data_IF_008652210548
#
_entry.id   IF_008652210548
#
_cell.length_a   1.000
_cell.length_b   1.000
_cell.length_c   1.000
_cell.angle_alpha   90.00
_cell.angle_beta   90.00
_cell.angle_gamma   90.00
#
_symmetry.space_group_name_H-M   'P 1'
#
loop_
_entity.id
_entity.type
_entity.pdbx_description
1 polymer ?
#
# COMPACT_ATOMS: atom_id res chain seq x y z
N UNK A 1 4.45 41.72 -77.62
CA UNK A 1 5.80 41.93 -77.71
C UNK A 1 5.65 40.79 -76.65
N UNK A 2 6.73 39.77 -77.38
CA UNK A 2 6.24 39.06 -78.18
C UNK A 2 6.11 37.52 -77.50
N UNK A 3 5.22 36.49 -78.62
CA UNK A 3 6.33 35.58 -79.47
C UNK A 3 6.66 34.78 -79.20
N UNK A 4 6.81 33.48 -79.28
CA UNK A 4 7.20 32.26 -80.57
C UNK A 4 7.09 30.57 -79.40
N UNK A 5 6.29 29.80 -80.52
CA UNK A 5 6.98 28.25 -80.53
C UNK A 5 6.66 27.53 -79.55
N UNK A 6 6.24 26.24 -79.57
CA UNK A 6 5.82 25.06 -80.51
C UNK A 6 4.96 24.17 -80.79
N UNK A 7 4.49 23.89 -81.48
CA UNK A 7 3.77 22.55 -81.95
C UNK A 7 5.02 21.53 -81.12
N UNK A 8 4.90 20.34 -80.38
CA UNK A 8 5.75 19.00 -79.76
C UNK A 8 4.68 18.44 -79.50
N UNK A 9 4.00 18.77 -78.46
CA UNK A 9 3.90 17.84 -76.95
C UNK A 9 2.44 17.07 -76.83
N UNK A 10 1.84 16.51 -78.23
CA UNK A 10 0.81 15.62 -78.32
C UNK A 10 1.63 14.67 -78.64
N UNK A 11 2.37 14.60 -79.64
CA UNK A 11 2.63 13.12 -79.90
C UNK A 11 3.96 12.32 -79.00
N UNK A 12 3.97 12.96 -77.26
CA UNK A 12 4.80 11.87 -77.09
C UNK A 12 4.16 11.15 -75.47
N UNK A 13 2.72 11.34 -75.59
CA UNK A 13 1.33 10.66 -75.12
C UNK A 13 1.19 9.81 -75.34
N UNK A 14 1.39 9.36 -77.21
CA UNK A 14 0.84 8.36 -77.92
C UNK A 14 1.85 7.23 -77.85
N UNK A 15 3.16 7.48 -77.52
CA UNK A 15 3.93 7.25 -77.67
C UNK A 15 4.65 6.14 -76.53
N UNK A 16 4.32 6.45 -75.68
CA UNK A 16 4.42 5.75 -74.17
C UNK A 16 3.42 4.12 -73.90
N UNK A 17 2.49 4.30 -74.65
CA UNK A 17 1.55 2.89 -74.75
C UNK A 17 2.03 1.80 -75.30
N UNK A 18 3.60 1.67 -76.35
CA UNK A 18 3.71 0.52 -77.08
C UNK A 18 4.79 -0.39 -76.51
N UNK A 19 4.89 -0.07 -75.14
CA UNK A 19 5.96 -1.05 -74.61
C UNK A 19 5.62 -1.67 -73.44
N UNK A 20 4.00 -2.30 -73.89
CA UNK A 20 3.84 -3.33 -72.98
C UNK A 20 4.04 -5.24 -73.40
N UNK A 21 4.93 -5.05 -73.15
CA UNK A 21 6.28 -6.46 -73.11
C UNK A 21 4.62 -7.44 -73.22
N UNK A 22 4.88 -8.61 -73.85
CA UNK A 22 4.05 -9.45 -74.09
C UNK A 22 4.03 -10.35 -73.10
N UNK A 23 3.04 -9.67 -72.03
CA UNK A 23 2.73 -11.08 -70.64
C UNK A 23 2.14 -11.85 -71.67
N UNK A 24 3.26 -13.16 -71.62
CA UNK A 24 2.70 -14.58 -71.71
C UNK A 24 1.74 -14.86 -71.31
N UNK A 25 0.60 -15.07 -70.95
CA UNK A 25 -0.18 -15.66 -70.74
C UNK A 25 0.31 -17.15 -70.31
N UNK A 26 0.96 -17.40 -69.08
CA UNK A 26 1.56 -18.72 -68.47
C UNK A 26 0.47 -19.38 -68.53
N UNK A 27 0.32 -20.45 -69.48
CA UNK A 27 -1.37 -20.98 -69.42
C UNK A 27 -1.22 -22.06 -67.91
N UNK A 28 -2.44 -21.80 -67.41
CA UNK A 28 -3.05 -22.83 -66.12
C UNK A 28 -2.88 -24.14 -66.55
N UNK A 29 -2.40 -24.95 -65.55
CA UNK A 29 -3.61 -26.06 -65.41
C UNK A 29 -4.09 -26.79 -63.91
N UNK A 30 -4.46 -27.70 -63.62
CA UNK A 30 -4.86 -28.22 -62.26
C UNK A 30 -4.10 -28.88 -61.71
N UNK A 31 -4.34 -28.77 -60.15
CA UNK A 31 -3.67 -30.10 -59.32
C UNK A 31 -4.72 -31.01 -58.86
N UNK A 32 -5.24 -32.18 -58.85
CA UNK A 32 -6.23 -33.23 -58.07
C UNK A 32 -5.08 -33.79 -57.69
N UNK A 33 -5.73 -34.43 -55.99
CA UNK A 33 -5.40 -35.60 -55.60
C UNK A 33 -5.80 -35.40 -54.00
N UNK A 34 -5.49 -36.44 -53.38
CA UNK A 34 -6.53 -36.68 -52.21
C UNK A 34 -5.00 -36.50 -50.68
N UNK A 35 -5.52 -35.82 -49.76
CA UNK A 35 -4.78 -35.56 -48.50
C UNK A 35 -4.85 -36.99 -47.82
N UNK A 36 -3.69 -37.54 -47.56
CA UNK A 36 -4.03 -38.92 -46.44
C UNK A 36 -3.06 -38.57 -44.97
N UNK A 37 -3.39 -39.33 -44.27
CA UNK A 37 -2.41 -39.82 -42.79
C UNK A 37 -1.44 -41.02 -43.44
N UNK A 38 -0.41 -40.42 -43.23
CA UNK A 38 0.91 -41.41 -43.71
C UNK A 38 1.20 -42.52 -42.92
N UNK A 39 0.75 -42.79 -41.50
CA UNK A 39 0.77 -43.73 -40.96
C UNK A 39 -0.55 -44.76 -41.48
N UNK A 40 -1.83 -44.56 -40.84
CA UNK A 40 -3.16 -44.90 -41.35
C UNK A 40 -3.92 -45.09 -42.49
N UNK A 41 -3.08 -44.00 -43.38
CA UNK A 41 -4.05 -44.17 -44.89
C UNK A 41 -5.45 -43.55 -44.74
N UNK A 42 -6.01 -42.94 -43.79
CA UNK A 42 -7.25 -42.43 -43.29
C UNK A 42 -7.33 -41.07 -44.69
N UNK A 43 -8.52 -40.45 -44.64
CA UNK A 43 -8.62 -39.55 -45.67
C UNK A 43 -8.21 -38.69 -44.41
N UNK A 44 -7.81 -37.04 -45.02
CA UNK A 44 -7.57 -36.11 -44.08
C UNK A 44 -8.41 -34.91 -44.11
N UNK A 45 -9.73 -35.00 -43.75
CA UNK A 45 -10.86 -34.14 -43.94
C UNK A 45 -10.34 -32.56 -43.41
N UNK A 46 -10.82 -31.44 -44.35
CA UNK A 46 -10.29 -29.85 -43.53
C UNK A 46 -8.59 -29.80 -43.86
N UNK A 47 -7.87 -30.32 -44.72
CA UNK A 47 -5.94 -29.92 -44.63
C UNK A 47 -6.78 -28.69 -45.71
N UNK A 48 -5.57 -27.95 -45.46
CA UNK A 48 -5.31 -26.94 -46.23
C UNK A 48 -4.05 -27.05 -47.30
N UNK A 49 -4.33 -27.42 -48.52
CA UNK A 49 -3.15 -27.19 -49.54
C UNK A 49 -3.27 -25.72 -50.33
N UNK A 50 -2.05 -25.38 -50.45
CA UNK A 50 -1.63 -23.94 -50.92
C UNK A 50 -0.49 -24.42 -51.67
N UNK A 51 -0.32 -23.43 -52.74
CA UNK A 51 0.47 -23.48 -53.44
C UNK A 51 1.69 -22.23 -52.80
N UNK A 52 2.75 -22.38 -52.64
CA UNK A 52 4.01 -21.71 -52.08
C UNK A 52 4.68 -20.64 -52.46
N UNK A 53 4.36 -20.15 -54.12
CA UNK A 53 4.30 -19.33 -54.50
C UNK A 53 3.56 -18.53 -55.16
N UNK A 54 2.24 -18.80 -54.71
CA UNK A 54 1.06 -18.28 -55.58
C UNK A 54 -0.10 -18.43 -54.56
N UNK A 55 -1.19 -17.28 -54.68
CA UNK A 55 -2.17 -17.29 -53.48
C UNK A 55 -3.42 -18.27 -54.05
N UNK A 56 -3.08 -19.62 -54.42
CA UNK A 56 -3.62 -20.42 -54.82
C UNK A 56 -4.01 -21.65 -53.72
N UNK A 57 -4.73 -21.59 -53.17
CA UNK A 57 -5.52 -22.43 -51.99
C UNK A 57 -6.36 -23.52 -52.15
N UNK A 58 -6.42 -24.57 -51.78
CA UNK A 58 -8.00 -25.73 -51.42
C UNK A 58 -8.10 -25.75 -50.09
N UNK A 59 -9.40 -26.30 -49.62
CA UNK A 59 -9.59 -27.58 -48.47
C UNK A 59 -9.93 -28.27 -49.12
N UNK A 60 -8.97 -29.48 -48.75
CA UNK A 60 -9.51 -31.23 -48.87
C UNK A 60 -10.98 -31.32 -48.30
N UNK A 61 -12.13 -31.84 -48.98
CA UNK A 61 -13.19 -32.62 -48.49
C UNK A 61 -13.03 -33.40 -48.09
N UNK A 62 -14.50 -34.05 -47.12
CA UNK A 62 -14.69 -35.00 -46.57
C UNK A 62 -14.10 -36.38 -46.45
N UNK A 63 -13.92 -36.61 -48.20
CA UNK A 63 -12.96 -38.06 -48.36
C UNK A 63 -11.75 -37.54 -48.69
N UNK A 64 -11.12 -36.55 -48.65
CA UNK A 64 -9.60 -35.79 -48.45
C UNK A 64 -9.45 -35.11 -49.91
N UNK A 65 -10.28 -35.16 -50.72
CA UNK A 65 -10.08 -35.02 -52.00
C UNK A 65 -9.59 -33.73 -52.04
N UNK A 66 -8.30 -32.94 -52.68
CA UNK A 66 -8.37 -31.63 -52.99
C UNK A 66 -8.70 -30.95 -54.72
N UNK A 67 -8.60 -29.67 -55.15
CA UNK A 67 -8.32 -29.36 -56.31
C UNK A 67 -7.67 -28.15 -56.00
N UNK A 68 -6.63 -27.84 -56.52
CA UNK A 68 -6.03 -26.51 -57.14
C UNK A 68 -6.60 -25.98 -58.24
N UNK A 69 -7.55 -25.01 -58.93
CA UNK A 69 -7.36 -24.53 -60.37
C UNK A 69 -6.59 -23.42 -60.25
N UNK A 70 -5.86 -23.27 -61.91
CA UNK A 70 -5.51 -21.88 -61.81
C UNK A 70 -3.97 -21.98 -61.61
N UNK A 71 -3.76 -23.19 -61.13
CA UNK A 71 -2.29 -23.73 -60.90
C UNK A 71 -1.15 -22.91 -62.62
N UNK A 72 -0.07 -21.96 -62.11
CA UNK A 72 1.00 -21.97 -63.47
C UNK A 72 1.54 -23.03 -64.11
N UNK A 73 1.48 -23.16 -65.87
CA UNK A 73 2.17 -24.42 -65.66
C UNK A 73 3.78 -24.23 -65.63
N UNK A 74 4.48 -25.54 -65.28
CA UNK A 74 6.18 -25.83 -65.08
C UNK A 74 6.04 -26.13 -63.56
N UNK A 75 7.39 -26.47 -63.33
CA UNK A 75 7.61 -27.02 -61.76
C UNK A 75 7.02 -26.17 -60.55
N UNK A 76 6.34 -26.83 -59.93
CA UNK A 76 5.80 -26.16 -58.56
C UNK A 76 5.62 -26.59 -57.59
N UNK A 77 5.53 -25.99 -56.03
CA UNK A 77 5.67 -26.36 -54.86
C UNK A 77 4.19 -26.69 -54.32
N UNK A 78 3.93 -27.75 -54.15
CA UNK A 78 2.35 -27.43 -52.81
C UNK A 78 2.65 -27.79 -51.50
N UNK A 79 2.37 -27.28 -50.50
CA UNK A 79 2.09 -26.94 -49.16
C UNK A 79 1.41 -27.80 -48.59
N UNK A 80 1.05 -28.14 -47.51
CA UNK A 80 -0.25 -29.13 -47.12
C UNK A 80 -0.01 -28.68 -45.35
N UNK A 81 -1.21 -28.18 -44.96
CA UNK A 81 -1.31 -27.91 -43.54
C UNK A 81 -2.54 -28.75 -42.86
N UNK A 82 -2.73 -29.04 -41.52
CA UNK A 82 -3.53 -29.51 -40.81
C UNK A 82 -2.90 -29.72 -39.51
N UNK A 83 -3.96 -29.46 -38.57
CA UNK A 83 -3.77 -29.35 -36.79
C UNK A 83 -4.12 -30.60 -36.20
N UNK A 84 -2.56 -30.93 -36.07
CA UNK A 84 -2.62 -32.43 -35.16
C UNK A 84 -1.67 -33.07 -36.24
N UNK A 85 -1.10 -32.40 -37.29
CA UNK A 85 -0.28 -33.02 -38.33
C UNK A 85 1.30 -31.98 -39.12
N UNK A 86 2.10 -32.50 -38.93
CA UNK A 86 3.48 -31.75 -39.26
C UNK A 86 3.38 -30.94 -40.80
N UNK A 87 3.29 -29.67 -41.46
CA UNK A 87 3.42 -29.18 -42.41
C UNK A 87 4.19 -30.30 -43.00
N UNK A 88 3.77 -30.55 -44.60
CA UNK A 88 4.58 -31.25 -45.44
C UNK A 88 4.44 -30.30 -47.03
N UNK A 89 5.86 -29.66 -47.77
CA UNK A 89 6.20 -29.35 -48.70
C UNK A 89 6.33 -30.32 -49.62
N UNK A 90 5.95 -30.53 -50.95
CA UNK A 90 6.13 -31.30 -51.75
C UNK A 90 6.49 -30.78 -53.16
N UNK A 91 7.92 -30.38 -53.65
CA UNK A 91 8.48 -29.66 -54.16
C UNK A 91 8.57 -30.27 -56.33
N UNK A 92 8.24 -29.26 -57.27
CA UNK A 92 8.76 -30.09 -57.97
C UNK A 92 7.85 -30.81 -59.05
N UNK A 93 6.58 -30.56 -58.92
CA UNK A 93 5.26 -30.75 -59.61
C UNK A 93 5.26 -30.28 -60.59
N UNK A 94 5.26 -31.12 -61.81
CA UNK A 94 5.23 -30.18 -63.11
C UNK A 94 4.06 -30.48 -63.95
N UNK A 95 3.21 -28.90 -64.13
CA UNK A 95 1.99 -28.99 -64.33
C UNK A 95 2.25 -28.48 -65.98
N UNK A 96 1.17 -29.33 -66.18
CA UNK A 96 1.07 -29.13 -68.09
C UNK A 96 0.60 -28.39 -68.44
N UNK A 97 0.31 -27.46 -69.55
CA UNK A 97 -0.39 -26.05 -69.91
C UNK A 97 -1.54 -26.59 -70.03
N UNK A 98 -2.59 -26.19 -69.13
CA UNK A 98 -4.38 -26.57 -69.75
C UNK A 98 -4.19 -28.06 -69.27
N UNK A 99 -3.78 -28.56 -69.21
CA UNK A 99 -3.66 -29.91 -68.25
C UNK A 99 -4.32 -30.04 -67.11
N UNK A 100 -3.84 -31.42 -66.72
CA UNK A 100 -4.40 -32.17 -65.04
C UNK A 100 -3.63 -32.85 -64.60
N UNK A 101 -2.74 -32.68 -63.39
CA UNK A 101 -2.33 -33.63 -62.56
C UNK A 101 -2.50 -33.99 -61.25
N UNK A 102 -2.11 -35.42 -61.34
CA UNK A 102 -2.62 -35.77 -59.98
C UNK A 102 -1.71 -36.20 -58.90
N UNK A 103 -1.50 -35.85 -57.57
CA UNK A 103 -0.74 -35.85 -56.45
C UNK A 103 -1.17 -35.81 -55.31
N UNK A 104 -0.84 -36.65 -54.88
CA UNK A 104 -1.46 -37.30 -53.60
C UNK A 104 -0.30 -36.91 -52.19
N UNK A 105 -0.87 -36.21 -51.24
CA UNK A 105 -0.37 -35.94 -50.39
C UNK A 105 -0.48 -36.69 -49.16
N UNK A 106 0.81 -37.27 -48.34
CA UNK A 106 0.94 -37.82 -47.20
C UNK A 106 1.19 -37.04 -45.71
N UNK A 107 0.42 -37.38 -44.71
CA UNK A 107 0.34 -36.02 -43.14
C UNK A 107 1.48 -37.01 -42.05
N UNK A 108 2.02 -36.80 -41.53
CA UNK A 108 2.34 -37.56 -40.58
C UNK A 108 1.78 -36.50 -39.26
N UNK A 109 1.29 -37.28 -38.21
CA UNK A 109 1.02 -37.00 -37.10
C UNK A 109 2.36 -36.39 -36.45
N UNK A 110 1.56 -35.10 -35.64
CA UNK A 110 2.49 -34.16 -35.10
C UNK A 110 1.83 -33.93 -34.07
N UNK A 111 2.57 -34.21 -32.52
CA UNK A 111 1.48 -34.00 -31.41
C UNK A 111 2.10 -32.36 -31.10
N UNK A 112 0.79 -31.35 -31.12
CA UNK A 112 1.42 -29.92 -30.86
C UNK A 112 1.41 -30.07 -29.06
N UNK A 113 2.83 -29.94 -28.97
CA UNK A 113 2.54 -29.28 -27.46
C UNK A 113 2.63 -28.64 -27.17
N UNK A 114 1.53 -27.64 -27.22
CA UNK A 114 1.31 -26.38 -26.63
C UNK A 114 2.34 -25.85 -25.40
N UNK A 115 2.69 -24.42 -25.58
CA UNK A 115 3.72 -24.32 -24.35
C UNK A 115 2.68 -24.40 -22.83
N UNK A 116 2.92 -24.87 -21.76
CA UNK A 116 2.83 -24.76 -20.63
C UNK A 116 2.41 -23.17 -20.18
N UNK A 117 1.16 -22.97 -19.71
CA UNK A 117 -0.05 -21.65 -19.17
C UNK A 117 0.67 -21.84 -17.74
N UNK A 118 1.83 -21.36 -17.50
CA UNK A 118 1.87 -21.15 -15.95
C UNK A 118 1.15 -20.13 -15.19
N UNK A 119 0.35 -20.70 -14.63
CA UNK A 119 -0.55 -19.46 -13.57
C UNK A 119 -0.08 -19.69 -12.33
N UNK A 120 0.93 -18.95 -11.90
CA UNK A 120 1.19 -18.72 -10.77
C UNK A 120 0.42 -17.30 -10.18
N UNK A 121 0.05 -18.16 -8.93
CA UNK A 121 -0.86 -16.97 -7.81
C UNK A 121 -0.09 -16.94 -7.13
N UNK A 122 0.78 -15.41 -6.41
CA UNK A 122 1.30 -15.05 -5.12
C UNK A 122 0.23 -15.23 -4.38
N UNK A 123 0.89 -16.25 -2.86
CA UNK A 123 -0.09 -16.20 -1.84
C UNK A 123 -0.25 -14.96 -1.25
N UNK A 124 -1.84 -15.38 -1.22
CA UNK A 124 -2.60 -13.91 -0.56
C UNK A 124 -1.93 -13.59 1.06
N UNK A 125 -1.56 -12.42 1.10
CA UNK A 125 -0.87 -11.78 2.24
C UNK A 125 -1.68 -11.00 3.17
N UNK A 126 -1.84 -11.88 4.67
CA UNK A 126 -2.58 -11.49 5.30
C UNK A 126 -3.75 -11.90 5.71
N UNK A 127 -4.33 -13.53 5.26
CA UNK A 127 -5.34 -14.47 5.62
C UNK A 127 -5.22 -15.48 6.87
N UNK A 128 -5.90 -15.69 7.29
CA UNK A 128 -6.45 -16.56 8.45
C UNK A 128 -5.68 -18.30 8.24
N UNK A 129 -5.76 -18.81 7.55
CA UNK A 129 -4.46 -19.48 6.80
C UNK A 129 -3.44 -19.27 7.14
N UNK A 130 -2.99 -18.53 6.48
CA UNK A 130 -1.61 -18.22 6.72
C UNK A 130 -0.86 -17.80 7.96
N UNK A 131 -1.69 -16.98 8.74
CA UNK A 131 -1.48 -16.69 10.47
C UNK A 131 -1.44 -18.21 10.93
N UNK A 132 -2.54 -18.78 10.64
CA UNK A 132 -2.78 -20.08 11.33
C UNK A 132 -1.70 -20.88 10.99
N UNK A 133 -1.04 -20.94 10.05
CA UNK A 133 0.53 -22.08 9.37
C UNK A 133 1.74 -21.46 10.34
N UNK A 134 1.57 -20.06 10.54
CA UNK A 134 2.64 -19.09 11.05
C UNK A 134 2.82 -19.10 12.68
N UNK A 135 1.87 -19.80 13.29
CA UNK A 135 1.25 -20.09 14.23
C UNK A 135 1.39 -21.42 14.84
N UNK A 136 1.67 -22.40 13.89
CA UNK A 136 2.02 -24.03 14.17
C UNK A 136 3.27 -23.97 13.66
N UNK A 137 3.84 -23.36 12.99
CA UNK A 137 4.99 -23.03 12.73
C UNK A 137 6.45 -22.95 13.78
N UNK A 138 5.72 -21.89 14.35
CA UNK A 138 6.18 -21.15 15.27
C UNK A 138 7.06 -21.81 16.81
N UNK A 139 8.16 -21.54 17.13
CA UNK A 139 8.65 -22.19 18.52
C UNK A 139 8.21 -21.71 19.43
N UNK A 140 7.50 -20.48 19.54
CA UNK A 140 6.87 -19.29 20.37
C UNK A 140 5.47 -19.16 20.59
N UNK A 141 4.57 -18.72 21.46
CA UNK A 141 3.33 -18.63 21.83
C UNK A 141 3.93 -17.36 20.71
N UNK A 142 3.01 -17.66 19.81
CA UNK A 142 2.32 -16.06 18.89
C UNK A 142 0.99 -16.06 19.13
N UNK A 143 0.40 -15.14 18.49
CA UNK A 143 -1.39 -15.06 18.76
C UNK A 143 -1.38 -13.73 17.21
N UNK A 144 -1.98 -13.84 15.91
CA UNK A 144 -1.81 -12.47 15.63
C UNK A 144 -3.60 -12.78 14.78
N UNK A 145 -3.82 -11.23 14.90
CA UNK A 145 -5.09 -10.86 14.05
C UNK A 145 -4.75 -10.29 12.62
N UNK A 146 -5.50 -11.01 11.76
CA UNK A 146 -5.06 -10.60 10.33
C UNK A 146 -5.58 -9.80 9.75
N UNK A 147 -5.77 -8.92 8.51
CA UNK A 147 -6.38 -8.17 7.37
C UNK A 147 -7.39 -8.93 7.29
N UNK A 148 -7.53 -10.00 6.81
CA UNK A 148 -9.02 -10.76 6.53
C UNK A 148 -9.70 -10.18 7.86
N UNK A 149 -9.38 -10.75 9.14
CA UNK A 149 -10.32 -10.50 10.27
C UNK A 149 -10.51 -9.00 10.94
N UNK A 150 -9.43 -8.20 10.47
CA UNK A 150 -10.16 -6.78 10.70
C UNK A 150 -10.31 -5.91 9.26
N UNK A 151 -10.68 -6.43 8.21
CA UNK A 151 -11.45 -6.27 7.34
C UNK A 151 -13.25 -6.79 7.65
N UNK A 152 -13.29 -7.45 8.78
CA UNK A 152 -14.61 -8.14 8.69
C UNK A 152 -15.18 -7.66 10.38
N UNK A 153 -14.17 -6.62 10.74
CA UNK A 153 -14.36 -6.02 12.20
C UNK A 153 -14.50 -5.05 11.82
N UNK A 154 -15.43 -3.74 12.74
CA UNK A 154 -16.28 -2.54 13.05
C UNK A 154 -14.42 -1.74 13.34
N UNK A 155 -13.25 -2.63 13.08
CA UNK A 155 -12.13 -1.29 14.00
C UNK A 155 -11.12 -0.57 13.41
N UNK A 156 -11.50 0.37 13.64
CA UNK A 156 -10.90 1.97 12.86
C UNK A 156 -9.28 1.67 12.99
N UNK A 157 -8.30 1.20 14.04
CA UNK A 157 -6.87 1.20 14.50
C UNK A 157 -7.00 0.08 14.85
N UNK A 158 -4.77 -0.46 15.17
CA UNK A 158 -4.48 -0.79 15.93
C UNK A 158 -5.01 -1.31 17.17
N UNK A 159 -5.46 -0.26 17.81
CA UNK A 159 -6.11 -0.25 18.98
C UNK A 159 -6.68 -1.12 19.13
N UNK A 160 -7.96 -0.77 18.30
CA UNK A 160 -9.18 -1.67 18.77
C UNK A 160 -8.67 -3.34 18.08
N UNK A 161 -7.89 -3.17 16.83
CA UNK A 161 -8.05 -4.53 15.77
C UNK A 161 -7.38 -5.58 17.32
N UNK A 162 -6.22 -5.16 18.11
CA UNK A 162 -5.38 -5.46 18.80
C UNK A 162 -5.79 -6.37 19.60
N UNK A 163 -7.10 -6.06 20.44
CA UNK A 163 -8.00 -6.35 21.74
C UNK A 163 -8.89 -7.80 21.10
N UNK A 164 -8.71 -8.22 19.89
CA UNK A 164 -9.26 -9.71 19.74
C UNK A 164 -7.83 -10.79 19.47
N UNK A 165 -7.15 -10.01 20.10
CA UNK A 165 -5.83 -10.88 20.65
C UNK A 165 -5.97 -11.53 21.76
N UNK A 166 -5.89 -12.45 22.07
CA UNK A 166 -6.20 -13.03 23.69
C UNK A 166 -5.11 -12.80 24.95
N UNK A 167 -5.99 -12.22 25.91
CA UNK A 167 -4.78 -11.84 27.03
C UNK A 167 -4.02 -10.53 26.69
N UNK A 168 -4.71 -9.78 25.51
CA UNK A 168 -4.33 -8.39 25.43
C UNK A 168 -5.50 -7.43 25.50
N UNK A 169 -5.32 -6.37 26.14
CA UNK A 169 -6.08 -5.15 26.34
C UNK A 169 -5.75 -3.86 25.92
N UNK A 170 -6.44 -2.78 25.53
CA UNK A 170 -5.55 -1.48 25.32
C UNK A 170 -6.50 -0.62 26.50
N UNK A 171 -5.88 -0.22 27.01
CA UNK A 171 -5.90 1.55 28.28
C UNK A 171 -6.14 2.56 27.42
N UNK A 172 -7.09 3.50 27.66
CA UNK A 172 -7.46 4.81 26.71
C UNK A 172 -7.58 4.78 25.20
N UNK A 173 -7.62 3.72 24.77
CA UNK A 173 -7.86 3.47 23.45
C UNK A 173 -6.91 3.00 22.11
N UNK A 174 -5.91 3.39 23.60
CA UNK A 174 -3.99 3.51 22.79
C UNK A 174 -3.23 2.82 23.13
N UNK A 175 -2.65 2.66 24.81
CA UNK A 175 -1.72 1.93 25.39
C UNK A 175 -2.13 0.19 25.34
N UNK A 176 -1.46 -0.76 24.64
CA UNK A 176 -1.55 -2.05 24.67
C UNK A 176 -1.06 -2.04 26.36
N UNK A 177 -2.31 -3.54 26.80
CA UNK A 177 -1.63 -4.21 27.95
C UNK A 177 -1.70 -6.02 27.54
N UNK A 178 -0.60 -6.42 28.40
CA UNK A 178 -0.56 -7.83 27.52
C UNK A 178 -0.55 -8.84 29.05
N UNK A 179 -1.06 -9.58 29.27
CA UNK A 179 -1.49 -10.53 30.17
C UNK A 179 -1.34 -9.55 31.99
N UNK A 180 -2.38 -8.88 31.68
CA UNK A 180 -2.07 -7.42 32.33
C UNK A 180 -0.87 -6.45 33.00
N UNK A 181 0.08 -6.99 32.24
CA UNK A 181 1.13 -6.33 32.36
C UNK A 181 1.52 -5.05 31.56
N UNK A 182 1.45 -3.61 32.33
CA UNK A 182 1.65 -2.21 31.20
C UNK A 182 2.52 -2.18 30.53
N UNK A 183 2.12 -0.97 29.79
CA UNK A 183 2.87 -0.13 28.87
C UNK A 183 4.66 -0.27 28.96
N UNK A 184 4.90 -0.35 30.20
CA UNK A 184 6.56 -0.54 30.92
C UNK A 184 6.99 -1.87 30.08
N UNK A 185 6.31 -2.42 30.05
CA UNK A 185 6.67 -4.33 30.42
C UNK A 185 6.19 -4.81 28.39
N UNK A 186 5.96 -4.14 27.24
CA UNK A 186 5.24 -4.31 26.12
C UNK A 186 6.15 -3.73 25.60
N UNK A 187 6.64 -3.87 24.11
CA UNK A 187 7.38 -3.67 23.20
C UNK A 187 6.95 -3.58 22.05
N UNK A 188 6.50 -2.51 21.14
CA UNK A 188 6.14 -2.13 19.71
C UNK A 188 6.98 -2.04 18.35
N UNK A 189 6.79 -2.44 17.38
CA UNK A 189 7.21 -2.79 16.24
C UNK A 189 6.65 -2.45 15.21
N UNK A 190 7.11 -1.84 13.98
CA UNK A 190 6.23 -1.97 12.49
C UNK A 190 7.43 -2.39 11.87
N UNK A 191 6.56 -3.28 10.77
CA UNK A 191 7.92 -4.13 10.00
C UNK A 191 8.48 -4.88 10.73
N UNK A 192 8.85 -4.99 11.63
CA UNK A 192 10.10 -5.32 12.59
C UNK A 192 11.32 -4.09 12.50
N UNK A 193 10.87 -3.37 12.85
CA UNK A 193 11.76 -2.09 13.49
C UNK A 193 10.47 -1.29 14.46
N UNK A 194 11.33 -1.11 15.26
CA UNK A 194 11.20 -0.68 16.64
C UNK A 194 10.75 1.07 16.19
N UNK A 195 9.44 1.20 16.83
CA UNK A 195 8.94 2.58 17.00
C UNK A 195 9.15 3.12 18.16
N UNK A 196 9.45 4.65 18.11
CA UNK A 196 9.83 5.64 19.24
C UNK A 196 8.02 5.73 19.89
N UNK A 197 8.18 5.63 21.30
CA UNK A 197 7.47 6.44 21.52
C UNK A 197 6.82 8.10 21.39
N UNK A 198 6.29 8.77 21.45
CA UNK A 198 5.71 10.09 21.62
C UNK A 198 5.92 10.96 22.72
N UNK A 199 5.55 9.71 23.96
CA UNK A 199 5.68 10.14 25.38
C UNK A 199 6.39 9.91 25.21
N UNK A 200 7.42 10.90 26.64
CA UNK A 200 8.87 10.87 26.86
C UNK A 200 9.10 10.12 28.53
N UNK A 201 7.96 10.29 29.18
CA UNK A 201 7.80 9.49 29.78
C UNK A 201 7.13 8.12 29.97
N UNK A 202 6.69 7.09 28.63
CA UNK A 202 6.06 6.28 28.11
C UNK A 202 7.26 5.32 27.18
N UNK A 203 7.70 3.97 27.48
CA UNK A 203 8.08 3.39 26.13
C UNK A 203 6.77 3.02 24.76
N UNK A 204 5.64 2.91 25.62
CA UNK A 204 4.63 2.16 24.43
C UNK A 204 4.28 3.43 23.77
N UNK A 205 4.24 2.80 22.31
CA UNK A 205 3.53 3.53 21.14
C UNK A 205 2.24 3.64 21.35
N UNK A 206 1.12 4.78 21.28
CA UNK A 206 0.09 4.58 20.74
C UNK A 206 -0.66 4.36 19.23
N UNK A 207 -1.32 3.35 19.86
CA UNK A 207 -1.48 2.43 18.44
C UNK A 207 -2.78 2.83 17.57
N UNK A 208 -3.58 3.74 18.19
CA UNK A 208 -4.73 4.68 17.35
C UNK A 208 -4.11 5.23 16.44
N UNK A 209 -2.48 5.62 16.68
CA UNK A 209 -1.58 6.33 15.29
C UNK A 209 -1.80 5.26 13.94
N UNK A 210 -2.18 4.06 14.19
CA UNK A 210 -2.34 3.12 12.62
C UNK A 210 -3.51 3.33 12.26
N UNK A 211 -4.03 3.68 11.27
CA UNK A 211 -5.54 2.78 10.51
C UNK A 211 -5.15 1.19 10.26
N UNK A 212 -6.47 0.61 10.56
CA UNK A 212 -7.01 -0.98 10.30
C UNK A 212 -6.48 -0.70 8.88
N UNK A 213 -6.74 -0.12 8.18
CA UNK A 213 -6.93 -0.46 6.56
C UNK A 213 -4.90 -0.47 6.47
N UNK A 214 -4.64 -0.05 7.02
CA UNK A 214 -2.58 -0.22 6.01
C UNK A 214 -2.14 -1.64 6.92
N UNK A 215 -3.18 -1.89 7.82
CA UNK A 215 -2.61 -3.50 8.40
C UNK A 215 -2.63 -4.67 7.79
N UNK A 216 -1.34 -5.25 7.18
CA UNK A 216 -1.93 -6.86 6.93
C UNK A 216 -1.48 -7.45 8.21
N UNK A 217 -1.51 -7.03 9.42
CA UNK A 217 -1.58 -7.53 10.26
C UNK A 217 -1.24 -7.43 11.87
N UNK A 218 -1.15 -7.75 12.56
CA UNK A 218 -0.57 -7.82 14.51
C UNK A 218 -0.72 -8.84 15.02
N UNK A 219 0.78 -8.95 14.96
CA UNK A 219 1.56 -10.53 15.85
C UNK A 219 1.86 -9.88 17.01
N UNK A 220 1.39 -10.52 17.95
CA UNK A 220 1.82 -11.00 19.70
C UNK A 220 2.55 -12.00 19.87
N UNK A 221 4.18 -11.75 20.21
CA UNK A 221 4.60 -12.74 21.10
C UNK A 221 4.86 -12.67 22.49
N UNK A 222 4.50 -13.69 22.93
CA UNK A 222 4.04 -13.77 23.96
C UNK A 222 5.27 -14.43 25.47
N UNK A 223 6.31 -14.94 24.57
CA UNK A 223 7.63 -15.53 25.25
C UNK A 223 8.87 -14.80 24.66
N UNK A 224 9.99 -15.40 25.21
CA UNK A 224 11.18 -14.61 24.19
C UNK A 224 11.41 -15.70 23.31
N UNK A 225 12.54 -15.69 22.21
CA UNK A 225 13.25 -16.00 21.79
C UNK A 225 14.26 -15.45 21.30
N UNK A 226 15.44 -16.01 20.64
CA UNK A 226 17.04 -15.04 20.77
C UNK A 226 17.20 -13.84 19.36
N UNK A 227 16.28 -14.08 18.81
CA UNK A 227 15.66 -13.34 17.43
C UNK A 227 15.13 -12.05 17.87
N UNK A 228 14.79 -11.92 19.21
CA UNK A 228 14.03 -10.88 20.08
C UNK A 228 14.53 -9.61 20.72
N UNK A 229 14.30 -8.40 20.16
CA UNK A 229 14.95 -7.57 21.68
C UNK A 229 14.61 -7.95 22.85
N UNK A 230 15.53 -8.46 23.72
CA UNK A 230 15.49 -8.37 25.32
C UNK A 230 14.88 -7.38 26.19
N UNK A 231 14.19 -6.51 25.93
CA UNK A 231 13.78 -5.44 26.72
C UNK A 231 12.40 -5.49 27.34
N UNK A 232 11.46 -6.60 26.60
CA UNK A 232 10.15 -6.63 26.77
C UNK A 232 10.34 -7.74 28.22
N UNK A 233 8.52 -8.07 28.49
CA UNK A 233 8.37 -8.94 29.97
C UNK A 233 7.01 -9.68 29.67
N UNK A 234 6.10 -8.40 29.25
CA UNK A 234 4.52 -8.45 28.82
C UNK A 234 4.60 -9.46 27.72
N UNK A 235 4.88 -8.37 26.40
CA UNK A 235 4.96 -9.65 24.86
C UNK A 235 6.01 -7.78 24.45
N UNK A 236 6.01 -8.57 22.92
CA UNK A 236 6.62 -7.67 21.83
C UNK A 236 5.34 -7.83 20.86
N UNK A 237 4.80 -6.89 20.30
CA UNK A 237 3.76 -6.40 19.72
C UNK A 237 4.60 -5.79 18.14
N UNK A 238 4.26 -6.24 16.91
CA UNK A 238 4.86 -6.16 15.95
C UNK A 238 3.85 -5.88 14.82
N UNK A 239 3.43 -4.74 14.35
CA UNK A 239 2.10 -4.18 13.36
C UNK A 239 3.01 -4.55 12.06
N UNK A 240 2.70 -4.92 11.34
CA UNK A 240 2.87 -5.56 9.70
C UNK A 240 1.81 -4.42 8.45
N UNK A 241 2.29 -3.59 8.08
CA UNK A 241 1.36 -2.68 6.81
C UNK A 241 1.44 -3.44 5.61
N UNK A 242 0.23 -3.61 4.86
CA UNK A 242 0.54 -4.13 3.24
C UNK A 242 1.48 -3.49 2.34
N UNK A 243 2.47 -4.33 1.91
CA UNK A 243 3.71 -3.99 1.01
C UNK A 243 3.06 -3.45 -0.15
N UNK A 244 2.18 -4.26 -0.70
CA UNK A 244 1.68 -4.07 -1.99
C UNK A 244 0.36 -4.17 -2.30
N UNK A 245 -0.60 -3.13 -1.61
CA UNK A 245 -1.82 -3.09 -2.01
C UNK A 245 -2.57 -3.63 -3.37
N UNK A 246 -2.99 -4.50 -3.57
CA UNK A 246 -3.56 -4.92 -4.62
C UNK A 246 -4.61 -4.14 -5.15
N UNK A 247 -5.41 -3.22 -4.55
CA UNK A 247 -6.36 -2.36 -4.81
C UNK A 247 -5.59 -1.17 -4.12
N UNK A 248 -6.33 -0.09 -5.34
CA UNK A 248 -6.46 1.07 -4.59
C UNK A 248 -6.79 1.33 -3.71
N UNK A 249 -6.26 1.92 -2.21
CA UNK A 249 -6.79 2.06 -0.88
C UNK A 249 -7.13 3.69 -0.79
N UNK A 250 -8.03 4.21 -0.69
CA UNK A 250 -8.25 5.59 0.13
C UNK A 250 -9.17 6.02 0.91
N UNK A 251 -8.67 6.22 1.73
CA UNK A 251 -9.55 6.46 3.39
C UNK A 251 -9.64 7.63 3.99
N UNK A 252 -10.80 8.36 3.94
CA UNK A 252 -11.13 9.28 5.12
C UNK A 252 -11.71 8.81 6.06
N UNK A 253 -11.38 9.43 7.29
CA UNK A 253 -12.04 9.09 8.60
C UNK A 253 -11.92 10.45 9.05
N UNK A 254 -12.78 10.96 10.12
CA UNK A 254 -13.14 11.78 10.73
C UNK A 254 -14.25 11.68 11.69
N UNK A 255 -13.57 12.04 13.14
CA UNK A 255 -14.38 11.86 14.44
C UNK A 255 -14.52 12.98 15.19
N UNK A 256 -16.00 13.10 16.16
CA UNK A 256 -16.15 14.00 16.91
C UNK A 256 -17.03 13.51 18.23
N UNK A 257 -15.89 13.69 19.20
CA UNK A 257 -17.07 12.88 20.11
C UNK A 257 -17.04 14.15 21.90
N UNK A 258 -17.68 14.00 22.48
CA UNK A 258 -18.24 15.38 23.71
C UNK A 258 -18.36 14.49 24.55
N UNK A 259 -17.55 15.48 25.69
CA UNK A 259 -17.37 14.72 27.61
C UNK A 259 -18.19 15.60 28.03
N UNK A 260 -18.85 14.58 28.87
CA UNK A 260 -19.85 15.22 29.48
C UNK A 260 -19.28 16.13 31.17
N UNK A 261 -18.24 15.66 31.37
CA UNK A 261 -17.14 16.43 32.54
C UNK A 261 -16.59 17.60 32.04
N UNK A 262 -16.24 17.81 30.50
CA UNK A 262 -15.58 18.73 29.69
C UNK A 262 -16.25 20.04 29.15
N UNK A 263 -16.98 19.34 27.91
CA UNK A 263 -17.40 20.20 27.25
C UNK A 263 -18.85 21.14 27.72
N UNK A 264 -18.38 22.38 27.37
CA UNK A 264 -19.23 23.47 27.70
C UNK A 264 -19.31 23.63 28.92
N UNK A 265 -18.34 22.83 29.71
CA UNK A 265 -18.18 23.72 31.24
C UNK A 265 -16.91 24.76 31.13
N UNK A 266 -17.13 25.40 32.25
CA UNK A 266 -15.99 26.49 32.73
C UNK A 266 -15.34 25.53 32.96
N UNK A 267 -13.25 25.61 32.11
CA UNK A 267 -12.53 24.56 32.60
C UNK A 267 -11.30 25.88 32.78
N UNK A 268 -9.95 25.76 33.71
CA UNK A 268 -8.92 26.41 33.31
C UNK A 268 -8.37 25.91 32.47
N UNK A 269 -7.73 26.63 31.13
CA UNK A 269 -7.02 26.41 30.30
C UNK A 269 -5.65 27.33 30.11
N UNK A 270 -4.93 26.28 29.66
CA UNK A 270 -3.94 27.48 29.11
C UNK A 270 -3.78 28.25 28.14
N UNK A 271 -3.89 29.01 27.25
CA UNK A 271 -4.27 30.01 26.16
C UNK A 271 -3.16 29.68 25.14
N UNK A 272 -3.93 28.59 24.11
CA UNK A 272 -2.86 28.05 23.11
C UNK A 272 -2.07 29.02 21.97
N UNK A 273 -0.97 29.29 21.93
CA UNK A 273 0.00 29.71 21.58
C UNK A 273 0.09 28.86 20.31
N UNK A 274 0.53 30.03 19.20
CA UNK A 274 1.01 29.32 17.61
C UNK A 274 0.72 28.15 17.10
N UNK A 275 1.52 27.30 17.24
CA UNK A 275 1.26 26.16 16.23
C UNK A 275 1.01 25.20 17.79
N UNK A 276 0.62 25.54 18.92
CA UNK A 276 0.49 24.39 20.09
C UNK A 276 -0.76 23.58 19.72
N UNK A 277 -1.55 23.83 18.83
CA UNK A 277 -2.69 22.47 18.36
C UNK A 277 -2.07 22.11 17.40
N UNK A 278 -0.80 22.26 17.11
CA UNK A 278 0.26 20.48 16.31
C UNK A 278 0.98 20.14 17.16
N UNK A 279 1.06 20.41 18.82
CA UNK A 279 1.95 19.84 19.34
C UNK A 279 3.63 20.75 19.53
N UNK A 280 3.38 21.82 18.71
CA UNK A 280 4.49 22.80 18.71
C UNK A 280 4.43 23.76 19.95
N UNK A 281 5.82 24.12 20.75
CA UNK A 281 5.55 25.39 21.92
C UNK A 281 5.60 26.52 21.57
N UNK A 282 4.56 27.32 21.33
CA UNK A 282 4.89 28.24 21.14
C UNK A 282 6.16 29.45 21.97
N UNK A 283 7.03 30.38 21.27
CA UNK A 283 7.88 31.03 21.80
C UNK A 283 7.77 31.85 22.77
N UNK A 284 6.66 32.36 23.09
CA UNK A 284 5.44 32.82 24.08
C UNK A 284 5.82 31.95 25.90
N UNK A 285 5.67 30.56 25.54
CA UNK A 285 5.98 29.47 26.54
C UNK A 285 7.79 29.70 27.23
N UNK A 286 8.51 30.47 26.65
CA UNK A 286 10.15 30.55 26.99
C UNK A 286 9.83 31.87 28.18
N UNK A 287 11.15 31.74 28.89
CA UNK A 287 11.19 32.43 29.79
C UNK A 287 11.11 33.96 29.18
N UNK A 288 10.70 34.98 29.77
CA UNK A 288 10.18 36.36 29.84
C UNK A 288 11.70 36.81 29.50
N UNK A 289 11.81 37.74 28.33
CA UNK A 289 13.26 38.98 28.37
C UNK A 289 13.20 39.64 29.35
N UNK A 290 12.85 40.10 30.39
CA UNK A 290 13.47 40.54 31.77
C UNK A 290 13.54 39.75 32.61
N UNK A 291 13.28 38.27 32.75
CA UNK A 291 13.32 37.38 33.38
C UNK A 291 14.70 36.67 32.96
N UNK A 292 15.00 37.22 32.10
CA UNK A 292 16.17 36.13 31.29
C UNK A 292 17.63 35.91 32.41
N UNK A 293 18.29 34.78 32.08
CA UNK A 293 19.44 35.30 33.18
C UNK A 293 19.38 35.25 34.69
N UNK A 294 17.89 35.92 35.29
CA UNK A 294 17.76 36.30 36.34
C UNK A 294 17.89 35.26 37.69
N UNK A 295 18.76 35.16 38.36
CA UNK A 295 18.73 33.89 39.24
C UNK A 295 18.42 34.07 41.03
N UNK A 296 18.76 35.45 40.88
CA UNK A 296 18.34 35.90 42.25
C UNK A 296 17.31 37.38 42.15
N UNK A 297 16.45 38.15 42.88
CA UNK A 297 15.82 39.01 42.92
C UNK A 297 16.26 39.97 44.37
N UNK A 298 17.44 39.22 45.07
CA UNK A 298 17.83 40.10 45.79
C UNK A 298 18.90 41.26 45.44
N UNK A 299 18.82 42.62 45.93
CA UNK A 299 19.62 43.77 45.40
C UNK A 299 19.24 44.63 44.36
N UNK A 300 17.31 43.84 43.62
CA UNK A 300 16.87 44.73 42.92
C UNK A 300 15.89 45.59 43.54
N UNK A 301 15.91 47.13 42.54
CA UNK A 301 14.62 47.33 42.87
C UNK A 301 12.81 47.20 42.99
N UNK A 302 12.47 47.61 43.19
CA UNK A 302 11.22 47.06 43.85
C UNK A 302 10.40 47.18 41.90
N UNK A 303 10.60 48.43 41.30
CA UNK A 303 10.10 48.32 39.49
C UNK A 303 10.69 47.62 38.56
N UNK A 304 12.11 47.17 39.50
CA UNK A 304 12.82 45.47 38.42
C UNK A 304 11.89 44.50 38.95
N UNK A 305 11.77 44.34 40.24
CA UNK A 305 11.08 42.97 40.49
C UNK A 305 9.39 42.89 39.70
N UNK A 306 8.99 44.14 39.69
CA UNK A 306 7.53 44.41 39.27
C UNK A 306 7.33 43.91 37.92
N UNK A 307 8.69 44.64 37.11
CA UNK A 307 8.63 44.01 35.88
C UNK A 307 8.87 42.71 35.27
N UNK A 308 9.50 42.52 35.98
CA UNK A 308 10.46 40.57 36.02
C UNK A 308 8.93 39.71 36.53
N UNK A 309 8.19 40.14 37.44
CA UNK A 309 6.93 39.31 38.06
C UNK A 309 5.95 39.62 37.26
N UNK A 310 5.41 40.57 36.46
CA UNK A 310 4.56 41.04 35.68
C UNK A 310 4.92 40.17 34.11
N UNK A 311 6.23 40.19 33.73
CA UNK A 311 6.27 39.49 32.80
C UNK A 311 5.70 37.85 32.76
N UNK A 312 5.49 37.46 33.67
CA UNK A 312 5.14 36.26 33.76
C UNK A 312 3.40 35.59 33.47
N UNK A 313 2.85 36.90 33.66
CA UNK A 313 1.25 37.05 33.27
C UNK A 313 1.08 36.83 32.15
N UNK A 314 1.75 35.51 30.94
CA UNK A 314 2.08 35.67 29.46
C UNK A 314 1.05 34.14 29.62
N UNK A 315 1.25 33.73 28.37
CA UNK A 315 0.43 31.94 27.93
C UNK A 315 0.84 30.81 28.75
N UNK A 316 1.39 31.12 30.28
CA UNK A 316 1.82 30.30 31.23
C UNK A 316 0.30 30.48 32.17
N UNK A 317 -0.28 31.73 31.79
CA UNK A 317 -1.40 31.74 33.10
C UNK A 317 -2.83 31.19 32.81
N UNK A 318 -3.70 30.27 33.43
CA UNK A 318 -4.82 29.27 33.31
C UNK A 318 -5.95 30.57 33.28
N UNK A 319 -7.02 30.54 32.47
CA UNK A 319 -7.43 31.50 32.62
C UNK A 319 -8.75 30.50 32.14
N UNK A 320 -10.19 30.84 32.47
CA UNK A 320 -11.57 30.15 32.26
C UNK A 320 -11.84 30.04 30.99
N UNK A 321 -12.43 28.68 30.11
CA UNK A 321 -12.54 28.56 29.24
C UNK A 321 -13.45 27.79 29.19
N UNK A 322 -14.74 27.72 28.44
CA UNK A 322 -15.34 26.57 27.72
C UNK A 322 -14.76 25.47 27.25
N UNK A 323 -14.72 24.66 27.90
CA UNK A 323 -14.47 23.30 27.11
C UNK A 323 -15.02 22.72 25.51
N UNK A 324 -13.76 22.21 24.62
CA UNK A 324 -14.19 21.62 23.47
C UNK A 324 -14.81 20.73 23.52
N UNK A 325 -15.15 19.90 22.25
CA UNK A 325 -15.27 18.95 21.93
C UNK A 325 -13.94 18.13 21.46
N UNK A 326 -14.02 16.92 21.37
CA UNK A 326 -13.09 15.99 21.27
C UNK A 326 -13.18 15.90 19.87
N UNK A 327 -11.92 15.68 18.68
CA UNK A 327 -12.76 15.44 17.23
C UNK A 327 -10.94 14.92 16.98
N UNK A 328 -10.97 14.15 15.52
CA UNK A 328 -9.99 13.76 15.08
C UNK A 328 -10.35 13.68 13.67
N UNK A 329 -9.25 13.43 12.76
CA UNK A 329 -9.19 13.17 11.55
C UNK A 329 -8.29 12.23 10.74
N UNK A 330 -8.32 11.51 10.05
CA UNK A 330 -7.58 10.59 9.21
C UNK A 330 -7.43 10.49 7.68
N UNK A 331 -6.57 10.33 7.19
CA UNK A 331 -6.40 10.02 5.47
C UNK A 331 -5.29 8.84 5.72
N UNK A 332 -5.73 8.00 4.41
CA UNK A 332 -5.01 7.29 4.61
C UNK A 332 -5.20 6.86 2.53
N UNK A 333 -3.99 6.81 2.45
CA UNK A 333 -3.63 6.21 0.50
C UNK A 333 -3.00 5.33 0.84
N UNK A 334 -3.31 4.23 -0.36
CA UNK A 334 -2.58 3.19 -0.44
C UNK A 334 -2.83 2.22 -2.15
N UNK A 335 -1.61 1.60 -2.13
CA UNK A 335 -1.82 0.95 -3.91
C UNK A 335 -0.13 0.40 -4.40
N UNK A 336 -0.71 -0.06 -5.34
CA UNK A 336 0.36 -0.65 -5.93
C UNK A 336 0.50 0.05 -7.40
N UNK A 337 1.59 0.80 -7.81
CA UNK A 337 1.70 1.47 -9.22
C UNK A 337 2.82 1.54 -10.09
N UNK A 338 3.11 1.03 -11.32
CA UNK A 338 4.45 0.70 -12.31
C UNK A 338 5.00 1.83 -11.63
N UNK A 339 6.36 2.32 -11.59
CA UNK A 339 7.55 3.02 -11.99
C UNK A 339 8.50 2.62 -12.59
N UNK A 340 8.90 3.19 -13.58
CA UNK A 340 9.97 2.42 -14.36
C UNK A 340 9.87 1.03 -14.22
N UNK A 341 9.23 0.72 -14.77
CA UNK A 341 8.31 -0.76 -15.07
C UNK A 341 8.67 -1.77 -13.93
N UNK A 342 8.71 -0.80 -12.73
CA UNK A 342 8.54 -2.03 -11.46
C UNK A 342 7.88 -1.44 -10.74
N UNK A 343 7.09 -2.95 -9.95
CA UNK A 343 5.74 -2.70 -9.03
C UNK A 343 6.21 -1.61 -7.90
N UNK A 344 5.91 -0.68 -7.92
CA UNK A 344 6.15 0.24 -6.48
C UNK A 344 4.58 -0.18 -5.74
N UNK A 345 4.84 -0.66 -4.38
CA UNK A 345 3.86 -0.84 -3.55
C UNK A 345 4.07 0.49 -2.78
N UNK A 346 2.62 1.65 -2.25
CA UNK A 346 2.92 2.61 -1.55
C UNK A 346 1.86 2.90 -0.63
N UNK A 347 2.13 3.24 0.59
CA UNK A 347 1.91 3.47 2.06
C UNK A 347 1.62 4.82 2.14
N UNK A 348 0.82 5.70 2.10
CA UNK A 348 0.68 7.22 2.90
C UNK A 348 -0.43 6.98 4.20
N UNK A 349 -0.41 7.85 5.17
CA UNK A 349 -1.07 7.72 6.20
C UNK A 349 -1.06 9.05 6.75
N UNK A 350 -1.75 9.78 7.06
CA UNK A 350 -2.08 10.44 8.38
C UNK A 350 -3.24 10.96 9.08
N UNK A 351 -2.82 11.03 10.56
CA UNK A 351 -3.78 10.91 11.54
C UNK A 351 -3.68 12.20 12.37
N UNK A 352 -4.96 12.52 13.01
CA UNK A 352 -4.74 13.93 13.86
C UNK A 352 -5.83 13.53 14.74
N UNK A 353 -5.54 13.98 16.35
CA UNK A 353 -6.69 13.78 17.15
C UNK A 353 -6.07 14.90 18.16
N UNK A 354 -7.43 15.62 18.59
CA UNK A 354 -7.20 16.73 19.95
C UNK A 354 -8.49 15.66 20.28
N UNK A 355 -8.33 15.80 22.46
CA UNK A 355 -8.94 15.21 23.42
C UNK A 355 -9.09 16.06 24.01
N UNK A 356 -10.00 16.18 25.49
CA UNK A 356 -10.01 16.94 26.24
C UNK A 356 -10.23 16.25 27.74
N UNK A 357 -9.38 15.89 28.71
CA UNK A 357 -9.86 15.37 29.78
C UNK A 357 -9.85 16.76 30.73
N UNK A 358 -10.42 16.13 32.41
CA UNK A 358 -10.74 16.88 33.46
C UNK A 358 -10.79 16.23 34.36
N UNK A 359 -9.98 16.53 35.53
CA UNK A 359 -9.93 15.58 36.75
C UNK A 359 -10.30 17.12 37.80
N UNK A 360 -11.56 16.45 38.16
CA UNK A 360 -12.31 17.54 39.03
C UNK A 360 -11.97 16.91 40.66
N UNK A 361 -12.20 17.83 41.77
CA UNK A 361 -12.25 17.12 42.92
C UNK A 361 -10.62 16.59 43.16
N UNK A 362 -9.45 17.07 42.33
CA UNK A 362 -8.83 16.66 42.86
C UNK A 362 -8.00 16.99 44.45
N UNK A 363 -7.52 16.00 45.13
CA UNK A 363 -6.92 16.73 46.58
C UNK A 363 -5.44 15.95 46.26
N UNK A 364 -4.81 17.07 46.77
CA UNK A 364 -2.76 16.82 46.61
C UNK A 364 -2.74 17.12 47.74
N UNK A 365 -1.23 16.58 48.25
CA UNK A 365 -1.27 16.54 49.96
C UNK A 365 0.22 16.19 49.73
N UNK A 366 0.89 16.88 50.48
CA UNK A 366 2.38 16.69 50.98
C UNK A 366 2.13 16.22 52.65
N UNK A 367 2.32 15.26 52.73
CA UNK A 367 2.63 14.24 53.57
C UNK A 367 4.01 14.19 54.17
N UNK A 368 3.70 14.17 56.12
CA UNK A 368 5.01 14.66 56.93
C UNK A 368 4.71 13.36 57.17
N UNK A 369 6.00 12.13 57.29
CA UNK A 369 5.83 10.92 58.39
C UNK A 369 6.36 12.05 59.79
N UNK A 370 6.09 11.50 60.90
CA UNK A 370 6.61 12.67 62.23
C UNK A 370 6.66 12.02 63.30
N UNK A 371 6.91 10.26 63.11
CA UNK A 371 7.01 9.33 64.17
C UNK A 371 6.06 9.05 64.53
N UNK A 372 4.94 9.64 64.82
CA UNK A 372 3.75 9.31 65.27
C UNK A 372 2.35 9.28 64.50
N UNK A 373 2.69 9.62 63.38
CA UNK A 373 1.86 9.23 62.50
C UNK A 373 2.34 9.57 60.87
N UNK A 374 1.52 9.46 59.70
CA UNK A 374 1.25 10.48 58.65
C UNK A 374 0.25 11.73 59.09
N UNK A 375 0.56 13.34 58.38
CA UNK A 375 0.01 13.80 58.68
C UNK A 375 0.26 15.21 57.60
N UNK A 376 -0.90 15.56 56.58
CA UNK A 376 -1.19 16.63 55.49
C UNK A 376 -0.53 17.73 56.10
N UNK A 377 0.90 18.01 55.46
CA UNK A 377 1.81 19.69 55.62
C UNK A 377 0.67 20.35 55.11
N UNK A 378 0.19 19.90 53.78
CA UNK A 378 -0.44 21.10 53.17
C UNK A 378 -1.57 19.94 52.78
N UNK A 379 -2.86 20.83 52.14
CA UNK A 379 -3.81 20.01 51.22
C UNK A 379 -4.32 21.12 50.42
N UNK A 380 -4.50 21.10 49.10
CA UNK A 380 -4.71 21.84 47.94
C UNK A 380 -6.31 20.51 47.75
N UNK A 381 -7.10 21.45 47.18
CA UNK A 381 -7.77 20.83 46.55
C UNK A 381 -8.22 21.62 45.45
N UNK A 382 -9.02 21.14 44.17
CA UNK A 382 -9.24 21.85 42.75
C UNK A 382 -9.48 20.83 41.67
N UNK A 383 -8.98 21.25 40.79
CA UNK A 383 -9.59 21.03 39.27
C UNK A 383 -8.26 21.40 37.86
N UNK A 384 -8.03 19.84 37.64
CA UNK A 384 -7.17 19.81 36.40
C UNK A 384 -7.34 20.04 35.07
N UNK A 385 -7.59 20.44 33.95
CA UNK A 385 -8.14 20.40 32.78
C UNK A 385 -6.56 20.20 31.79
N UNK A 386 -6.72 19.14 31.49
CA UNK A 386 -5.92 18.64 29.76
C UNK A 386 -6.32 18.72 28.79
N UNK A 387 -5.33 19.27 28.01
CA UNK A 387 -5.71 19.10 26.39
C UNK A 387 -4.33 18.54 25.51
N UNK A 388 -5.08 17.37 24.81
CA UNK A 388 -3.81 16.33 24.31
C UNK A 388 -4.35 16.17 23.16
N UNK A 389 -2.77 16.56 22.25
CA UNK A 389 -3.02 16.45 20.84
C UNK A 389 -2.14 15.45 20.39
N UNK A 390 -2.35 14.84 19.60
CA UNK A 390 -1.82 13.23 18.86
C UNK A 390 -1.71 13.72 17.33
N UNK A 391 -0.50 13.47 16.64
CA UNK A 391 -0.88 13.49 14.95
C UNK A 391 -0.10 12.87 14.79
N UNK A 392 0.53 12.06 14.00
CA UNK A 392 1.42 11.25 13.25
C UNK A 392 1.15 10.75 11.84
N UNK A 393 2.04 10.32 11.16
CA UNK A 393 1.98 9.46 10.11
C UNK A 393 2.77 8.71 9.54
N UNK A 394 2.49 7.38 8.34
CA UNK A 394 2.80 6.54 8.16
C UNK A 394 3.61 6.91 6.63
N UNK A 395 4.72 6.78 6.00
CA UNK A 395 5.07 6.46 4.38
C UNK A 395 5.73 5.53 4.38
N UNK A 396 5.54 4.58 3.47
CA UNK A 396 6.15 3.39 3.22
C UNK A 396 5.90 3.03 1.97
N UNK A 397 7.47 3.13 1.39
CA UNK A 397 7.48 2.29 -0.20
C UNK A 397 7.83 1.20 -0.21
N UNK A 398 7.77 0.47 -0.75
CA UNK A 398 8.10 -1.19 -1.46
C UNK A 398 8.24 -1.30 -2.86
N UNK A 399 8.97 -1.56 -3.12
CA UNK A 399 9.64 -2.09 -4.88
C UNK A 399 10.28 -3.78 -5.02
N UNK A 400 9.65 -4.47 -5.67
CA UNK A 400 10.37 -5.82 -5.96
C UNK A 400 11.85 -5.48 -6.94
N UNK A 401 12.84 -6.03 -6.48
CA UNK A 401 14.01 -5.82 -7.76
C UNK A 401 13.97 -7.43 -8.33
N UNK A 402 14.09 -7.60 -9.42
CA UNK A 402 14.12 -9.09 -9.98
C UNK A 402 12.64 -9.67 -9.88
N UNK A 403 12.87 -11.26 -9.59
CA UNK A 403 12.49 -12.22 -8.98
C UNK A 403 12.96 -12.65 -7.76
N UNK A 404 13.71 -11.92 -6.97
CA UNK A 404 13.84 -12.81 -5.71
C UNK A 404 14.06 -11.33 -4.39
N UNK A 405 14.53 -10.72 -4.95
CA UNK A 405 14.53 -9.21 -3.99
C UNK A 405 13.72 -8.34 -3.84
N UNK A 406 13.12 -7.96 -2.87
CA UNK A 406 12.82 -6.68 -2.48
C UNK A 406 13.61 -5.20 -1.38
N UNK A 407 13.06 -4.27 -2.32
CA UNK A 407 13.59 -2.94 -1.04
C UNK A 407 12.22 -2.57 -0.49
N UNK A 408 12.19 -1.97 0.77
CA UNK A 408 11.24 -1.64 1.23
C UNK A 408 12.02 -0.63 2.44
N UNK A 409 10.95 0.63 2.16
CA UNK A 409 11.62 2.33 3.02
C UNK A 409 10.31 2.45 3.75
N UNK A 410 10.72 2.11 5.73
CA UNK A 410 9.70 2.42 6.42
C UNK A 410 9.87 3.44 7.21
N UNK A 411 9.06 4.63 6.77
CA UNK A 411 8.77 6.14 7.61
C UNK A 411 7.55 5.99 8.76
N UNK A 412 8.30 6.28 9.70
CA UNK A 412 6.89 6.89 10.95
C UNK A 412 7.17 8.25 11.20
N UNK A 413 6.10 8.87 11.58
CA UNK A 413 6.11 10.53 12.18
C UNK A 413 5.09 10.45 13.39
N UNK A 414 5.44 10.78 14.50
CA UNK A 414 4.88 10.73 15.41
C UNK A 414 5.09 12.13 16.27
N UNK A 415 3.91 12.99 16.69
CA UNK A 415 3.87 13.52 17.80
C UNK A 415 2.65 13.80 18.59
N UNK A 416 3.27 14.00 19.81
CA UNK A 416 1.92 14.10 20.97
C UNK A 416 2.58 15.97 21.75
N UNK A 417 1.56 16.05 22.19
CA UNK A 417 1.72 17.04 23.41
C UNK A 417 0.36 17.25 24.43
N UNK A 418 0.74 17.32 25.47
CA UNK A 418 -0.24 17.76 26.53
C UNK A 418 -0.78 19.08 26.80
N UNK A 419 -1.20 20.19 27.29
CA UNK A 419 -1.27 21.76 27.95
C UNK A 419 -2.08 21.37 29.00
N UNK A 420 -1.58 21.26 29.96
CA UNK A 420 -2.53 21.29 31.51
C UNK A 420 -2.30 22.32 32.05
N UNK A 421 -3.26 23.06 32.97
CA UNK A 421 -3.58 23.98 33.26
C UNK A 421 -4.47 23.48 34.47
N UNK A 422 -4.51 24.03 35.74
CA UNK A 422 -4.70 23.05 37.09
C UNK A 422 -5.12 24.63 37.93
N UNK A 423 -5.98 24.61 38.53
CA UNK A 423 -6.44 25.37 39.28
C UNK A 423 -6.66 25.13 40.93
N UNK A 424 -6.29 25.63 41.69
CA UNK A 424 -6.16 24.53 43.00
C UNK A 424 -6.41 25.53 44.11
N UNK A 425 -6.80 25.18 45.28
CA UNK A 425 -7.21 26.03 46.39
C UNK A 425 -6.93 25.42 47.50
N UNK A 426 -6.11 26.11 48.75
CA UNK A 426 -5.81 24.71 49.82
C UNK A 426 -4.95 25.46 50.99
N UNK A 427 -4.80 25.15 52.38
CA UNK A 427 -3.94 25.53 53.51
C UNK A 427 -2.61 25.35 53.42
N UNK A 428 -2.27 26.15 54.01
CA UNK A 428 -0.36 25.90 53.86
C UNK A 428 -0.47 26.29 55.13
N UNK A 429 -0.09 24.80 55.86
CA UNK A 429 0.11 25.56 57.30
C UNK A 429 1.85 25.49 57.29
N UNK A 430 2.34 26.64 57.57
CA UNK A 430 3.69 27.20 57.68
C UNK A 430 3.61 27.58 59.57
#
# INVERSE_FOLDING_TARGET
>A
MPIRYAVRSCCAFLLYLVLAGELWAQGTGRIVGRVVDAEQGAPVAGAQVELVDAPIRAVAALDGRYTLDGVPAGPVSVRVRMIGYGPKTVTGIQVPQGGTVSQDLALAGEVVQLAEISVSAEAERGTVNRALEEQRNASNIVSSITSEQIQRSPDSDAGQAVQRVSGVSVQDGKYVFVRGLGERYTTTSLNGSRIPSPEPERKVVPLDLFPAGLLEGITTSKTFTPDQPGDFSGASVNLKTREFPERRVITFSASAGLNTAATGKDLARAPLEGKEWLGFAGSARGIPAPAAGVTSLAGMSQDQINSIIGSFRNAWSARPASGLANGGFGFTVGGEDPVFSQPVGYIGSFTYSNGQEIRSGETRSLILADGTGFRPLNQTRGSTARNSVLWGGIFNLSTRLGSSSKLSLNNTYNRSADNEASELAGDNEE
#
